data_IF_863591068394
#
_entry.id   IF_863591068394
#
_cell.length_a   1.000
_cell.length_b   1.000
_cell.length_c   1.000
_cell.angle_alpha   90.00
_cell.angle_beta   90.00
_cell.angle_gamma   90.00
#
_symmetry.space_group_name_H-M   'P 1'
#
loop_
_entity.id
_entity.type
_entity.pdbx_description
1 polymer ?
#
# COMPACT_ATOMS: atom_id res chain seq x y z
N UNK A 1 25.89 0.85 -40.45
CA UNK A 1 25.07 -0.31 -39.50
C UNK A 1 25.65 0.91 -37.71
N UNK A 2 24.33 1.83 -37.76
CA UNK A 2 23.88 2.36 -36.98
C UNK A 2 22.18 3.08 -36.60
N UNK A 3 21.38 2.20 -37.11
CA UNK A 3 20.23 2.42 -36.80
C UNK A 3 19.40 1.06 -35.73
N UNK A 4 20.35 0.05 -35.47
CA UNK A 4 19.58 -0.85 -34.63
C UNK A 4 20.12 -0.59 -32.94
N UNK A 5 21.37 -0.01 -32.73
CA UNK A 5 21.33 0.74 -31.33
C UNK A 5 20.57 1.83 -31.03
N UNK A 6 20.38 2.40 -31.71
CA UNK A 6 19.13 3.68 -31.36
C UNK A 6 17.76 2.62 -31.17
N UNK A 7 17.25 2.20 -31.70
CA UNK A 7 15.88 0.92 -31.19
C UNK A 7 16.19 0.25 -29.95
N UNK A 8 17.49 0.19 -29.80
CA UNK A 8 17.62 -1.14 -28.92
C UNK A 8 17.40 -0.34 -27.20
N UNK A 9 18.24 0.73 -27.83
CA UNK A 9 18.32 1.91 -26.39
C UNK A 9 17.54 2.56 -25.96
N UNK A 10 16.23 2.69 -26.56
CA UNK A 10 14.56 3.50 -26.70
C UNK A 10 13.65 1.71 -26.24
N UNK A 11 14.18 0.71 -25.77
CA UNK A 11 13.40 0.23 -25.25
C UNK A 11 13.63 -0.54 -24.20
N UNK A 12 15.01 -0.29 -23.57
CA UNK A 12 15.82 -0.02 -22.16
C UNK A 12 15.46 0.91 -21.19
N UNK A 13 15.02 2.18 -21.73
CA UNK A 13 14.04 3.44 -20.96
C UNK A 13 12.70 3.30 -20.57
N UNK A 14 12.04 2.24 -21.35
CA UNK A 14 10.29 1.89 -20.98
C UNK A 14 10.26 1.28 -20.09
N UNK A 15 11.11 0.79 -18.86
CA UNK A 15 10.87 0.30 -17.60
C UNK A 15 10.36 1.33 -16.85
N UNK A 16 9.32 1.52 -16.99
CA UNK A 16 8.00 2.18 -16.22
C UNK A 16 8.94 2.14 -14.97
N UNK A 17 9.75 3.19 -14.35
CA UNK A 17 9.57 3.04 -12.79
C UNK A 17 7.97 2.56 -12.49
N UNK A 18 8.42 1.86 -11.01
CA UNK A 18 6.65 0.70 -10.94
C UNK A 18 5.96 2.11 -10.58
N UNK A 19 4.89 1.97 -11.03
CA UNK A 19 4.02 2.91 -11.32
C UNK A 19 3.63 2.81 -9.59
N UNK A 20 3.77 4.01 -8.41
CA UNK A 20 3.36 3.85 -7.34
C UNK A 20 1.64 4.28 -7.26
N UNK A 21 1.66 2.73 -6.32
CA UNK A 21 -0.54 2.96 -6.51
C UNK A 21 -0.50 3.73 -5.75
N UNK A 22 -1.38 4.91 -5.83
CA UNK A 22 -1.82 6.52 -5.40
C UNK A 22 -3.11 6.15 -4.06
N UNK A 23 -2.94 4.89 -3.88
CA UNK A 23 -3.45 4.26 -3.17
C UNK A 23 -3.05 3.74 -2.00
N UNK A 24 -1.83 3.64 -1.80
CA UNK A 24 -0.98 2.98 -0.78
C UNK A 24 -0.16 4.04 -0.13
N UNK A 25 -0.39 4.00 0.69
CA UNK A 25 0.73 4.76 1.96
C UNK A 25 1.41 4.17 2.70
N UNK A 26 2.70 4.73 3.05
CA UNK A 26 3.68 3.72 3.57
C UNK A 26 4.17 4.90 4.97
N UNK A 27 4.07 4.77 6.46
CA UNK A 27 4.52 5.21 7.38
C UNK A 27 5.27 4.70 8.08
N UNK A 28 6.49 5.97 8.50
CA UNK A 28 7.51 4.94 9.73
C UNK A 28 7.02 5.39 10.87
N UNK A 29 6.48 4.12 12.01
CA UNK A 29 5.92 4.79 12.80
C UNK A 29 7.01 4.39 14.21
N UNK A 30 6.80 4.95 15.36
CA UNK A 30 7.58 4.69 16.74
C UNK A 30 7.02 4.43 17.64
N UNK A 31 6.70 3.33 18.48
CA UNK A 31 5.44 3.20 19.31
C UNK A 31 6.81 2.41 20.64
N UNK A 32 6.21 2.93 22.00
CA UNK A 32 6.82 2.20 22.78
C UNK A 32 5.69 0.94 23.35
N UNK A 33 6.47 -0.31 23.63
CA UNK A 33 5.25 -1.71 24.06
C UNK A 33 5.16 -0.62 25.67
N UNK A 34 4.67 -2.10 26.75
CA UNK A 34 4.11 -1.77 27.89
C UNK A 34 5.11 -2.27 28.84
N UNK A 35 6.71 -2.33 28.45
CA UNK A 35 8.17 -2.48 29.13
C UNK A 35 8.78 -1.40 28.96
N UNK A 36 8.28 -0.19 27.99
CA UNK A 36 9.30 0.70 27.64
C UNK A 36 10.08 0.66 26.25
N UNK A 37 10.13 -0.64 25.87
CA UNK A 37 10.66 -0.43 24.82
C UNK A 37 10.29 -0.14 23.23
N UNK A 38 11.33 0.45 22.52
CA UNK A 38 10.58 1.70 21.29
C UNK A 38 10.86 0.15 20.39
N UNK A 39 9.66 0.56 19.19
CA UNK A 39 9.47 -0.41 18.13
C UNK A 39 9.57 0.55 16.95
N UNK A 40 10.16 0.84 16.11
CA UNK A 40 10.21 0.87 14.76
C UNK A 40 9.06 0.07 13.98
N UNK A 41 8.72 0.41 13.00
CA UNK A 41 7.81 -0.10 12.06
C UNK A 41 7.24 0.48 11.13
N UNK A 42 7.71 0.17 9.87
CA UNK A 42 7.04 0.31 8.87
C UNK A 42 5.73 0.05 8.44
N UNK A 43 5.37 1.20 8.39
CA UNK A 43 3.60 0.36 7.83
C UNK A 43 2.85 0.63 6.82
N UNK A 44 3.01 -0.16 5.71
CA UNK A 44 1.98 0.18 4.60
C UNK A 44 0.28 -0.45 4.41
N UNK A 45 0.18 0.71 4.03
CA UNK A 45 -1.90 0.93 3.97
C UNK A 45 -2.26 1.15 2.80
N UNK A 46 -3.86 0.79 2.53
CA UNK A 46 -4.26 1.27 1.22
C UNK A 46 -5.52 2.51 1.96
N UNK A 47 -5.44 3.71 1.44
CA UNK A 47 -5.81 4.67 1.86
C UNK A 47 -6.84 5.33 0.57
N UNK A 48 -8.32 5.17 0.68
CA UNK A 48 -8.68 5.10 -1.10
C UNK A 48 -9.30 7.04 -0.81
N UNK A 49 -9.38 7.29 0.47
CA UNK A 49 -9.83 9.01 0.56
C UNK A 49 -9.02 9.12 1.78
N UNK A 50 -7.98 9.72 1.37
CA UNK A 50 -6.76 10.39 2.47
C UNK A 50 -7.22 11.95 3.35
N UNK A 51 -7.94 12.44 2.40
CA UNK A 51 -8.54 13.67 3.13
C UNK A 51 -10.11 13.47 3.97
N UNK A 52 -10.23 12.23 4.34
CA UNK A 52 -11.84 11.44 5.04
C UNK A 52 -12.54 11.73 4.12
N UNK A 53 -13.73 10.67 4.75
CA UNK A 53 -15.07 10.73 4.22
C UNK A 53 -16.25 11.52 4.94
N UNK A 54 -16.74 11.82 5.06
CA UNK A 54 -18.31 12.67 5.53
C UNK A 54 -19.22 11.60 6.01
N UNK A 55 -19.23 10.53 5.47
CA UNK A 55 -20.49 9.25 5.60
C UNK A 55 -19.50 8.34 7.02
N UNK A 56 -17.73 8.14 6.44
CA UNK A 56 -17.24 7.29 7.88
C UNK A 56 -16.24 6.48 6.89
N UNK A 57 -15.56 5.36 8.06
CA UNK A 57 -14.60 4.91 7.27
C UNK A 57 -14.57 3.60 8.10
N UNK A 58 -14.07 2.59 6.96
CA UNK A 58 -14.51 0.92 7.10
C UNK A 58 -12.87 0.91 7.27
N UNK A 59 -11.92 -0.05 7.92
CA UNK A 59 -11.37 -0.70 8.12
C UNK A 59 -10.81 -2.29 8.24
N UNK A 60 -9.95 -2.44 6.68
CA UNK A 60 -10.52 -3.60 6.52
C UNK A 60 -8.82 -4.34 6.85
N UNK A 61 -9.12 -5.76 8.13
CA UNK A 61 -8.09 -6.39 8.37
C UNK A 61 -7.80 -7.46 7.92
N UNK A 62 -6.74 -7.98 7.07
CA UNK A 62 -7.03 -9.66 6.65
C UNK A 62 -6.26 -10.65 7.17
N UNK A 63 -7.11 -11.63 7.17
CA UNK A 63 -6.34 -12.87 7.49
C UNK A 63 -4.87 -13.70 8.03
N UNK A 64 -4.31 -14.40 8.06
CA UNK A 64 -2.95 -14.85 7.74
C UNK A 64 -2.88 -15.65 6.82
N UNK A 65 -2.00 -16.24 5.75
CA UNK A 65 -1.60 -15.30 5.31
C UNK A 65 -2.53 -14.06 4.13
N UNK A 66 -2.33 -13.14 4.37
CA UNK A 66 -3.52 -11.81 3.35
C UNK A 66 -2.09 -10.50 3.16
N UNK A 67 -3.17 -9.45 2.62
CA UNK A 67 -2.74 -8.27 2.29
C UNK A 67 -4.05 -7.09 2.37
N UNK A 68 -4.03 -5.98 2.00
CA UNK A 68 -5.02 -5.06 1.40
C UNK A 68 -5.87 -5.50 0.06
N UNK A 69 -5.14 -6.41 -0.81
CA UNK A 69 -6.03 -6.93 -2.21
C UNK A 69 -6.65 -8.15 -1.98
N UNK A 70 -7.27 -8.35 -0.33
CA UNK A 70 -8.23 -9.44 -0.08
C UNK A 70 -9.34 -8.67 -0.35
N UNK A 71 -9.49 -7.56 0.11
CA UNK A 71 -10.25 -6.47 -0.07
C UNK A 71 -10.83 -6.03 -1.79
N UNK A 72 -10.57 -6.50 -2.13
CA UNK A 72 -10.58 -5.77 -3.98
C UNK A 72 -12.17 -6.23 -4.20
N UNK A 73 -13.01 -6.59 -4.11
CA UNK A 73 -14.38 -6.80 -3.92
C UNK A 73 -15.43 -5.61 -3.64
N UNK A 74 -14.80 -5.36 -2.45
CA UNK A 74 -15.75 -4.47 -1.41
C UNK A 74 -15.22 -3.48 -1.18
N UNK A 75 -14.04 -2.49 -1.72
CA UNK A 75 -13.36 -1.53 -2.23
C UNK A 75 -14.33 -1.09 -2.84
N UNK A 76 -14.34 -1.29 -4.41
CA UNK A 76 -14.79 -0.37 -5.41
C UNK A 76 -16.53 -0.08 -4.94
N UNK A 77 -17.08 -0.23 -4.06
CA UNK A 77 -18.32 -0.08 -3.33
C UNK A 77 -18.35 0.05 -2.66
N UNK A 78 -17.51 0.62 -1.54
CA UNK A 78 -17.68 1.41 -0.69
C UNK A 78 -17.23 2.92 -1.84
N UNK A 79 -16.31 3.32 -2.29
CA UNK A 79 -15.71 4.02 -3.06
C UNK A 79 -16.62 4.66 -3.69
N UNK A 80 -17.33 3.74 -4.52
CA UNK A 80 -19.05 4.44 -5.02
C UNK A 80 -19.68 5.12 -4.05
N UNK A 81 -20.00 4.66 -3.11
CA UNK A 81 -20.14 5.27 -1.91
C UNK A 81 -19.89 6.15 -1.18
N UNK A 82 -18.48 6.80 -1.80
CA UNK A 82 -18.27 8.16 -1.14
C UNK A 82 -17.73 7.63 0.43
N UNK A 83 -17.87 6.30 0.70
CA UNK A 83 -16.86 5.71 2.28
C UNK A 83 -15.35 5.38 2.41
N UNK A 84 -14.68 6.05 3.19
CA UNK A 84 -13.46 5.43 3.24
C UNK A 84 -12.50 4.69 3.42
N UNK A 85 -12.21 3.80 2.47
CA UNK A 85 -11.32 2.20 2.83
C UNK A 85 -9.95 2.66 3.69
N UNK A 86 -9.91 1.68 4.92
CA UNK A 86 -8.56 1.60 4.96
C UNK A 86 -8.10 0.43 5.01
N UNK A 87 -7.28 -0.49 4.13
CA UNK A 87 -6.78 -1.65 3.99
C UNK A 87 -5.07 -1.99 4.68
N UNK A 88 -5.32 -2.60 5.52
CA UNK A 88 -3.77 -2.67 6.65
C UNK A 88 -3.29 -3.98 6.00
N UNK A 89 -1.96 -3.61 5.97
CA UNK A 89 -1.11 -4.95 5.32
C UNK A 89 -0.22 -5.11 6.88
N UNK A 90 -0.36 -6.02 7.48
CA UNK A 90 -0.37 -6.67 9.08
C UNK A 90 1.39 -6.67 8.72
N UNK A 91 1.97 -6.48 9.67
CA UNK A 91 3.72 -7.23 10.12
C UNK A 91 4.07 -8.47 9.44
N UNK A 92 4.85 -8.62 8.29
CA UNK A 92 5.19 -9.61 7.92
C UNK A 92 4.06 -10.50 6.84
N UNK A 93 3.09 -9.70 6.31
CA UNK A 93 2.44 -9.53 5.31
C UNK A 93 2.09 -8.65 4.24
N UNK A 94 1.58 -8.82 2.60
CA UNK A 94 1.41 -7.92 1.89
C UNK A 94 2.87 -6.97 1.39
N UNK A 95 3.00 -5.71 1.62
CA UNK A 95 3.84 -4.73 1.89
C UNK A 95 4.49 -4.45 3.27
N UNK A 96 4.09 -4.80 3.71
CA UNK A 96 4.54 -4.93 5.41
C UNK A 96 5.79 -5.04 5.42
N UNK A 97 7.07 -5.06 5.91
CA UNK A 97 8.08 -5.88 6.14
C UNK A 97 7.47 -6.59 7.28
N UNK A 98 8.50 -7.75 7.84
CA UNK A 98 8.35 -8.14 8.99
C UNK A 98 9.55 -7.11 10.37
N UNK A 99 9.06 -7.71 11.44
CA UNK A 99 10.38 -7.55 12.62
C UNK A 99 11.24 -8.42 12.11
N UNK A 100 12.48 -7.82 11.81
CA UNK A 100 13.60 -9.00 12.05
C UNK A 100 14.69 -8.77 13.47
#
# INVERSE_FOLDING_TARGET
MVAASFVEQKRENLVSSPSVDPLLRRHQLQFSNKDGEKIDVEAVIQDTLPSGSQLGTVIGIHGAPGSHKDFKYIVPLLQEKGIRFIGVNMPGFGLTPGMI
#
